data_IF_227007363060
#
_entry.id   IF_227007363060
#
_cell.length_a   1.000
_cell.length_b   1.000
_cell.length_c   1.000
_cell.angle_alpha   90.00
_cell.angle_beta   90.00
_cell.angle_gamma   90.00
#
_symmetry.space_group_name_H-M   'P 1'
#
loop_
_entity.id
_entity.type
_entity.pdbx_description
1 polymer ?
#
# COMPACT_ATOMS: atom_id res chain seq x y z
N UNK A 1 2.81 -40.29 -1.86
CA UNK A 1 1.27 -41.12 -2.14
C UNK A 1 0.75 -42.04 -1.28
N UNK A 2 -0.57 -42.09 -0.56
CA UNK A 2 -0.79 -42.94 0.27
C UNK A 2 -1.56 -44.32 -0.48
N UNK A 3 -1.66 -44.09 -1.68
CA UNK A 3 -2.96 -45.86 -2.00
C UNK A 3 -2.24 -45.45 -3.78
N UNK A 4 -2.02 -46.88 -4.18
CA UNK A 4 -1.84 -47.23 -5.09
C UNK A 4 -2.22 -47.12 -6.46
N UNK A 5 -4.05 -46.95 -6.09
CA UNK A 5 -4.92 -46.86 -7.12
C UNK A 5 -4.91 -45.49 -7.64
N UNK A 6 -4.34 -44.40 -6.50
CA UNK A 6 -3.78 -43.08 -7.22
C UNK A 6 -3.27 -42.35 -8.40
N UNK A 7 -2.11 -43.48 -8.29
CA UNK A 7 -1.36 -43.77 -9.85
C UNK A 7 -1.99 -43.68 -11.27
N UNK A 8 -2.80 -45.06 -11.01
CA UNK A 8 -3.46 -45.06 -12.19
C UNK A 8 -4.55 -44.01 -13.14
N UNK A 9 -5.19 -43.54 -11.64
CA UNK A 9 -6.61 -42.78 -11.83
C UNK A 9 -5.66 -41.10 -12.26
N UNK A 10 -4.26 -40.78 -12.08
CA UNK A 10 -3.55 -39.86 -12.54
C UNK A 10 -3.72 -39.68 -14.22
N UNK A 11 -2.33 -41.00 -14.52
CA UNK A 11 -2.18 -41.55 -15.96
C UNK A 11 -3.41 -41.56 -16.80
N UNK A 12 -4.83 -41.73 -16.49
CA UNK A 12 -6.20 -41.55 -17.55
C UNK A 12 -6.63 -40.07 -17.08
N UNK A 13 -6.46 -38.95 -16.44
CA UNK A 13 -7.14 -38.08 -16.51
C UNK A 13 -6.47 -36.95 -17.46
N UNK A 14 -8.13 -36.25 -18.55
CA UNK A 14 -7.98 -35.89 -19.15
C UNK A 14 -8.42 -34.40 -19.26
N UNK A 15 -8.94 -33.92 -17.99
CA UNK A 15 -8.74 -32.70 -17.71
C UNK A 15 -8.48 -32.53 -16.12
N UNK A 16 -7.71 -31.47 -15.90
CA UNK A 16 -7.47 -31.03 -14.48
C UNK A 16 -7.95 -29.59 -14.07
N UNK A 17 -9.03 -29.68 -13.52
CA UNK A 17 -9.44 -28.20 -12.18
C UNK A 17 -8.43 -28.36 -11.16
N UNK A 18 -7.46 -27.00 -11.71
CA UNK A 18 -6.80 -26.44 -10.56
C UNK A 18 -7.28 -25.14 -9.91
N UNK A 19 -7.29 -24.58 -8.94
CA UNK A 19 -7.31 -23.39 -8.04
C UNK A 19 -6.13 -23.05 -8.74
N UNK A 20 -6.26 -21.50 -8.80
CA UNK A 20 -5.72 -20.37 -9.09
C UNK A 20 -4.21 -20.10 -8.18
N UNK A 21 -5.40 -19.53 -6.92
CA UNK A 21 -4.72 -19.13 -5.76
C UNK A 21 -3.65 -20.25 -4.58
N UNK A 22 -2.70 -20.48 -4.24
CA UNK A 22 -1.80 -21.31 -3.58
C UNK A 22 -1.73 -22.59 -4.21
N UNK A 23 -1.97 -22.73 -5.58
CA UNK A 23 -1.72 -23.63 -6.68
C UNK A 23 -1.11 -23.51 -7.64
N UNK A 24 -1.71 -22.78 -8.55
CA UNK A 24 -0.69 -22.15 -9.54
C UNK A 24 -0.33 -20.58 -9.59
N UNK A 25 -0.74 -19.88 -8.05
CA UNK A 25 0.07 -18.86 -8.10
C UNK A 25 0.64 -19.04 -6.35
N UNK A 26 1.55 -18.41 -6.16
CA UNK A 26 2.88 -18.71 -4.48
C UNK A 26 1.35 -17.86 -3.77
N UNK A 27 0.65 -17.74 -4.00
CA UNK A 27 -0.22 -16.05 -3.46
C UNK A 27 0.38 -15.08 -2.83
N UNK A 28 1.45 -14.60 -3.69
CA UNK A 28 2.57 -13.73 -3.12
C UNK A 28 2.12 -12.66 -4.11
N UNK A 29 2.05 -11.28 -3.77
CA UNK A 29 1.68 -10.05 -4.35
C UNK A 29 2.79 -9.95 -4.94
N UNK A 30 2.96 -9.59 -6.09
CA UNK A 30 4.39 -8.86 -6.88
C UNK A 30 4.46 -7.89 -7.48
N UNK A 31 4.77 -6.75 -7.25
CA UNK A 31 5.22 -5.81 -8.26
C UNK A 31 5.97 -5.58 -9.34
N UNK A 32 4.89 -5.60 -10.39
CA UNK A 32 6.29 -6.16 -11.96
C UNK A 32 5.87 -4.97 -12.81
N UNK A 33 5.30 -3.87 -12.51
CA UNK A 33 5.24 -2.71 -13.17
C UNK A 33 5.32 -1.09 -12.31
N UNK A 34 5.99 0.05 -12.79
CA UNK A 34 5.28 1.22 -12.10
C UNK A 34 5.76 2.25 -13.39
N UNK A 35 4.56 3.00 -13.15
CA UNK A 35 5.17 4.30 -14.05
C UNK A 35 5.23 5.24 -12.98
N UNK A 36 6.21 6.38 -13.52
CA UNK A 36 6.75 7.21 -12.89
C UNK A 36 7.34 8.22 -14.21
N UNK A 37 7.07 9.61 -13.47
CA UNK A 37 6.93 10.68 -14.60
C UNK A 37 6.64 10.91 -16.28
N UNK A 38 5.83 9.57 -16.67
CA UNK A 38 5.00 9.62 -18.06
C UNK A 38 6.15 7.35 -17.79
N UNK A 39 7.00 7.47 -17.70
CA UNK A 39 8.12 6.71 -17.95
C UNK A 39 7.88 5.33 -17.63
N UNK A 40 7.68 4.25 -18.04
CA UNK A 40 7.28 2.89 -17.14
C UNK A 40 8.90 2.04 -17.20
N UNK A 41 8.25 1.27 -16.00
CA UNK A 41 9.74 0.39 -15.45
C UNK A 41 9.06 -0.56 -15.17
N UNK A 42 9.98 -1.88 -15.44
CA UNK A 42 9.46 -3.34 -14.76
C UNK A 42 10.36 -3.48 -14.21
N UNK A 43 9.98 -4.11 -12.83
CA UNK A 43 10.77 -5.17 -12.26
C UNK A 43 10.69 -6.77 -12.30
N UNK A 44 12.12 -7.19 -12.17
CA UNK A 44 12.14 -8.27 -12.18
C UNK A 44 12.31 -9.45 -11.09
N UNK A 45 12.09 -10.70 -10.79
CA UNK A 45 12.16 -11.60 -9.41
C UNK A 45 10.45 -11.91 -9.27
N UNK A 46 10.35 -12.71 -8.17
CA UNK A 46 9.42 -13.44 -8.07
C UNK A 46 9.42 -13.34 -6.74
N UNK A 47 7.81 -13.12 -6.16
CA UNK A 47 7.51 -13.70 -5.01
C UNK A 47 8.29 -12.22 -3.86
N UNK A 48 8.64 -12.48 -2.89
CA UNK A 48 9.70 -11.43 -2.02
C UNK A 48 10.68 -11.65 -1.91
N UNK A 49 11.27 -12.21 -3.05
CA UNK A 49 13.14 -11.72 -2.62
C UNK A 49 13.43 -10.37 -3.61
N UNK A 50 14.61 -10.07 -3.20
CA UNK A 50 15.19 -8.69 -3.46
C UNK A 50 16.02 -8.52 -4.08
N UNK A 51 16.34 -9.69 -4.82
CA UNK A 51 17.45 -10.08 -5.53
C UNK A 51 17.04 -9.66 -7.04
N UNK A 52 16.15 -9.15 -7.19
CA UNK A 52 15.09 -8.86 -8.63
C UNK A 52 15.92 -7.04 -8.70
N UNK A 53 15.55 -6.56 -9.87
CA UNK A 53 16.20 -5.41 -10.37
C UNK A 53 14.99 -4.61 -11.23
N UNK A 54 15.29 -3.07 -11.41
CA UNK A 54 13.95 -2.46 -11.74
C UNK A 54 14.86 -1.75 -12.89
N UNK A 55 14.40 -1.60 -14.47
CA UNK A 55 14.56 -1.33 -15.60
C UNK A 55 13.58 -0.66 -16.21
N UNK A 56 14.35 0.38 -17.06
CA UNK A 56 13.34 1.10 -18.00
C UNK A 56 13.08 0.10 -19.15
N UNK A 57 11.81 0.31 -19.78
CA UNK A 57 11.40 -0.67 -21.02
C UNK A 57 12.11 -0.46 -22.40
N UNK A 58 12.62 0.96 -21.70
CA UNK A 58 13.12 1.15 -23.21
C UNK A 58 15.14 1.17 -23.23
N UNK A 59 15.24 0.61 -22.10
CA UNK A 59 16.64 0.54 -21.93
C UNK A 59 17.67 1.50 -21.43
N UNK A 60 16.81 2.41 -21.14
CA UNK A 60 17.18 3.84 -20.83
C UNK A 60 17.96 3.57 -19.41
N UNK A 61 19.08 4.60 -18.87
CA UNK A 61 19.07 4.27 -17.16
C UNK A 61 18.36 4.92 -16.59
N UNK A 62 17.74 4.63 -15.35
CA UNK A 62 16.79 4.54 -14.18
C UNK A 62 16.98 6.08 -13.64
N UNK A 63 16.41 7.10 -14.04
CA UNK A 63 16.08 8.73 -13.87
C UNK A 63 16.33 8.24 -11.61
N UNK A 64 16.80 9.62 -11.78
CA UNK A 64 17.12 9.65 -10.32
C UNK A 64 16.05 10.17 -9.05
N UNK A 65 14.93 10.58 -9.97
CA UNK A 65 13.50 11.01 -9.51
C UNK A 65 13.03 9.60 -8.68
N UNK A 66 13.37 8.10 -9.69
CA UNK A 66 12.74 7.04 -8.97
C UNK A 66 13.50 6.51 -7.55
N UNK A 67 14.14 7.28 -6.91
CA UNK A 67 13.92 7.34 -5.51
C UNK A 67 12.77 8.01 -4.49
N UNK A 68 12.57 8.98 -5.22
CA UNK A 68 11.18 9.69 -4.85
C UNK A 68 10.02 8.39 -4.54
N UNK A 69 10.18 7.74 -5.63
CA UNK A 69 8.87 6.68 -5.27
C UNK A 69 8.98 5.52 -4.84
N UNK A 70 10.63 5.06 -4.47
CA UNK A 70 11.34 3.92 -3.60
C UNK A 70 10.64 4.77 -1.94
N UNK A 71 11.44 5.99 -1.98
CA UNK A 71 10.87 6.12 -0.47
C UNK A 71 9.75 6.04 -0.05
N UNK A 72 9.05 6.82 -0.52
CA UNK A 72 7.21 6.45 -0.15
C UNK A 72 7.10 4.92 0.03
N UNK A 73 7.44 4.21 -0.91
CA UNK A 73 6.81 2.45 -0.95
C UNK A 73 7.80 2.22 0.23
N UNK A 74 9.00 2.75 1.01
CA UNK A 74 9.59 1.94 2.23
C UNK A 74 8.75 2.69 3.79
N UNK A 75 8.59 4.04 3.21
CA UNK A 75 7.99 4.83 4.28
C UNK A 75 6.87 4.48 4.94
N UNK A 76 5.83 4.67 4.13
CA UNK A 76 4.56 4.67 4.07
C UNK A 76 4.23 3.15 3.87
N UNK A 77 4.44 2.25 4.50
CA UNK A 77 4.02 0.97 4.78
C UNK A 77 4.38 0.17 5.92
N UNK A 78 3.06 -0.11 6.80
CA UNK A 78 3.04 -1.64 7.62
C UNK A 78 3.76 -2.79 7.87
N UNK A 79 3.61 -3.19 6.65
CA UNK A 79 4.62 -4.27 6.25
C UNK A 79 6.04 -4.56 6.21
N UNK A 80 6.98 -5.28 6.88
CA UNK A 80 8.08 -5.85 6.89
C UNK A 80 8.40 -7.25 6.28
N UNK A 81 9.38 -7.19 5.70
CA UNK A 81 10.23 -8.56 5.24
C UNK A 81 10.88 -9.14 6.42
N UNK A 82 10.13 -10.30 6.34
CA UNK A 82 11.23 -11.32 7.61
C UNK A 82 10.93 -12.95 7.57
N UNK A 83 12.49 -12.68 6.99
CA UNK A 83 13.09 -14.27 6.43
C UNK A 83 12.35 -14.92 5.04
N UNK A 84 12.43 -13.83 4.50
CA UNK A 84 11.49 -14.10 2.93
C UNK A 84 10.17 -13.96 2.38
N UNK A 85 9.81 -13.64 3.47
CA UNK A 85 7.95 -13.78 3.80
C UNK A 85 7.84 -12.43 3.96
N UNK A 86 6.34 -11.85 3.57
CA UNK A 86 6.02 -10.25 4.09
C UNK A 86 5.18 -10.54 5.41
N UNK A 87 5.32 -10.10 6.14
CA UNK A 87 4.18 -9.72 7.57
C UNK A 87 3.14 -8.77 7.49
N UNK A 88 2.30 -8.49 7.26
CA UNK A 88 1.25 -7.14 6.95
C UNK A 88 0.28 -7.31 5.78
N UNK A 89 -0.01 -6.58 5.29
CA UNK A 89 -0.84 -6.85 3.62
C UNK A 89 0.03 -7.17 2.21
N UNK A 90 -0.67 -7.80 1.48
CA UNK A 90 0.79 -8.34 0.58
C UNK A 90 0.99 -7.10 -0.16
N UNK A 91 0.19 -6.29 -0.40
CA UNK A 91 0.11 -5.01 -1.63
C UNK A 91 1.09 -4.37 -1.17
N UNK A 92 1.39 -4.15 0.16
CA UNK A 92 2.35 -3.59 0.57
C UNK A 92 3.70 -3.78 1.03
N UNK A 93 3.43 -5.31 1.30
CA UNK A 93 4.59 -6.08 1.01
C UNK A 93 5.74 -5.91 -0.21
N UNK A 94 4.85 -5.91 -1.12
CA UNK A 94 5.33 -6.00 -2.78
C UNK A 94 5.58 -4.43 -3.42
N UNK A 95 5.51 -3.61 -2.27
CA UNK A 95 6.08 -2.37 -2.40
C UNK A 95 6.93 -2.05 -1.97
N UNK A 96 6.94 -2.56 -0.42
CA UNK A 96 8.57 -2.75 0.20
C UNK A 96 9.46 -3.69 -0.39
N UNK A 97 9.23 -4.98 -0.91
CA UNK A 97 10.34 -5.48 -1.81
C UNK A 97 10.63 -4.80 -3.16
N UNK A 98 9.72 -3.85 -3.73
CA UNK A 98 10.38 -3.39 -4.69
C UNK A 98 11.20 -2.06 -4.21
N UNK A 99 11.08 -1.42 -3.15
CA UNK A 99 12.01 -0.26 -2.90
C UNK A 99 13.43 -0.80 -2.49
N UNK A 100 13.51 -2.08 -1.74
CA UNK A 100 14.58 -3.21 -1.77
C UNK A 100 14.99 -3.60 -3.33
N UNK A 101 14.51 -3.94 -3.89
CA UNK A 101 15.30 -4.44 -5.20
C UNK A 101 15.47 -2.60 -6.36
N UNK A 102 15.42 -1.68 -5.45
CA UNK A 102 15.57 -0.17 -6.34
C UNK A 102 16.82 0.40 -5.24
N UNK A 103 17.34 -0.90 -4.07
CA UNK A 103 18.53 0.03 -3.55
C UNK A 103 18.22 0.56 -2.23
N UNK A 104 17.38 0.37 -1.65
CA UNK A 104 16.64 0.99 -0.59
C UNK A 104 16.70 -0.30 0.46
N UNK A 105 17.22 -0.06 1.85
CA UNK A 105 17.92 -0.87 3.03
C UNK A 105 16.39 -0.03 3.43
N UNK A 106 15.28 -1.04 3.53
CA UNK A 106 14.23 -0.29 4.23
C UNK A 106 14.39 -0.44 5.39
N UNK A 107 14.84 -1.31 5.92
CA UNK A 107 14.75 -1.45 7.75
C UNK A 107 15.96 -0.27 8.33
N UNK A 108 17.28 0.05 7.81
CA UNK A 108 17.63 1.21 7.73
C UNK A 108 17.39 2.54 7.68
N UNK A 109 16.10 2.81 6.55
CA UNK A 109 15.66 3.92 6.61
C UNK A 109 14.76 3.82 7.64
N UNK A 110 13.78 2.68 7.85
CA UNK A 110 12.69 3.57 8.91
C UNK A 110 13.13 3.82 10.49
N UNK A 111 14.60 3.16 10.54
CA UNK A 111 15.73 3.57 11.72
C UNK A 111 15.54 4.86 11.79
N UNK A 112 16.36 5.32 10.38
CA UNK A 112 16.79 6.66 10.06
C UNK A 112 16.13 7.95 10.72
N UNK A 113 15.13 7.26 9.86
CA UNK A 113 13.48 8.19 9.74
C UNK A 113 12.44 7.53 10.15
N UNK A 114 12.52 7.71 11.80
CA UNK A 114 11.19 7.24 12.15
C UNK A 114 9.72 7.99 12.08
N UNK A 115 9.23 7.62 11.94
CA UNK A 115 7.65 8.11 12.05
C UNK A 115 6.97 8.86 12.87
N UNK A 116 6.51 10.02 12.79
CA UNK A 116 6.22 11.48 13.48
C UNK A 116 4.79 11.30 14.04
N UNK A 117 4.32 10.45 12.97
CA UNK A 117 2.74 10.74 13.26
C UNK A 117 2.56 9.70 11.77
N UNK A 118 1.19 8.83 11.99
CA UNK A 118 0.80 8.21 10.99
C UNK A 118 -0.54 8.42 10.75
N UNK A 119 -1.31 7.95 9.58
CA UNK A 119 -2.86 8.09 9.28
C UNK A 119 -2.79 6.92 8.61
N UNK A 120 -3.39 5.82 9.11
CA UNK A 120 -3.63 4.22 8.50
C UNK A 120 -4.08 4.60 7.39
N UNK A 121 -3.96 2.98 6.91
CA UNK A 121 -5.20 2.59 5.57
C UNK A 121 -6.61 2.72 6.25
N UNK A 122 -7.19 3.48 5.71
CA UNK A 122 -9.06 3.85 6.10
C UNK A 122 -9.70 3.11 4.55
N UNK A 123 -11.11 2.17 4.73
CA UNK A 123 -11.54 2.17 3.43
C UNK A 123 -12.49 2.83 2.49
N UNK A 124 -12.57 3.51 4.01
CA UNK A 124 -13.73 4.98 2.91
C UNK A 124 -12.53 6.17 2.49
N UNK A 125 -11.99 6.48 3.16
CA UNK A 125 -10.58 7.53 2.50
C UNK A 125 -9.69 6.76 1.31
N UNK A 126 -9.38 5.39 1.64
CA UNK A 126 -8.62 5.04 0.43
C UNK A 126 -7.04 5.02 -0.23
N UNK A 127 -6.69 5.89 1.22
CA UNK A 127 -4.93 6.21 1.61
C UNK A 127 -4.67 5.80 3.22
N UNK A 128 -3.16 5.99 2.93
CA UNK A 128 -2.36 5.62 4.16
C UNK A 128 -1.39 6.99 3.85
N UNK A 129 -0.84 7.74 5.10
CA UNK A 129 -0.21 8.43 5.13
C UNK A 129 1.12 8.20 6.58
N UNK A 130 2.00 9.20 6.18
CA UNK A 130 3.35 8.65 7.40
C UNK A 130 4.35 10.22 7.47
N UNK A 131 4.34 10.76 8.11
CA UNK A 131 4.78 11.68 8.25
C UNK A 131 6.16 11.48 9.00
N UNK A 132 7.63 12.02 8.54
CA UNK A 132 8.59 11.64 8.77
C UNK A 132 9.40 13.28 9.31
N UNK A 133 10.80 13.50 9.68
CA UNK A 133 11.78 14.14 10.09
C UNK A 133 12.50 14.85 8.90
N UNK A 134 12.57 15.51 7.88
CA UNK A 134 13.12 15.08 6.38
C UNK A 134 13.94 16.76 6.48
N UNK A 135 14.76 16.95 6.29
CA UNK A 135 15.74 18.43 5.67
C UNK A 135 15.69 18.44 4.16
N UNK A 136 14.99 19.27 3.17
CA UNK A 136 14.67 19.93 2.26
C UNK A 136 16.19 20.36 1.55
N UNK A 137 15.95 20.42 -0.23
CA UNK A 137 16.90 20.93 -1.01
C UNK A 137 18.18 22.15 -0.48
N UNK A 138 17.16 22.68 0.28
CA UNK A 138 17.52 23.99 1.01
C UNK A 138 18.27 24.25 2.63
N UNK A 139 18.73 22.67 3.06
CA UNK A 139 19.29 22.53 3.90
C UNK A 139 18.42 22.47 5.19
N UNK A 140 17.07 22.80 5.46
CA UNK A 140 16.27 23.23 6.10
C UNK A 140 15.10 21.64 6.82
N UNK A 141 14.95 22.08 8.09
CA UNK A 141 13.90 21.32 8.42
C UNK A 141 12.52 21.38 8.44
N UNK A 142 12.18 20.29 8.03
CA UNK A 142 10.88 20.02 7.11
C UNK A 142 10.21 18.65 7.63
N UNK A 143 8.97 18.53 7.68
CA UNK A 143 8.24 17.31 8.10
C UNK A 143 7.81 17.29 6.79
N UNK A 144 8.27 15.67 5.83
CA UNK A 144 8.00 15.34 4.81
C UNK A 144 6.71 13.95 5.22
N UNK A 145 5.77 14.03 4.64
CA UNK A 145 4.64 13.47 4.00
C UNK A 145 4.60 12.55 3.02
N UNK A 146 4.49 11.36 3.28
CA UNK A 146 4.60 9.90 2.14
C UNK A 146 3.28 8.99 2.61
N UNK A 147 2.50 9.68 1.22
CA UNK A 147 0.90 8.82 1.06
C UNK A 147 1.55 7.67 -0.07
N UNK A 148 0.15 6.78 0.67
CA UNK A 148 -0.29 5.51 -0.96
C UNK A 148 -1.58 5.40 -0.67
N UNK A 149 -2.38 5.03 -1.69
CA UNK A 149 -3.60 4.98 -1.98
C UNK A 149 -4.26 5.01 -3.15
N UNK A 150 -5.26 4.50 -3.17
CA UNK A 150 -6.11 4.54 -4.63
C UNK A 150 -5.55 5.58 -5.74
N UNK A 151 -5.48 5.54 -6.92
CA UNK A 151 -4.86 5.88 -7.60
C UNK A 151 -6.11 7.42 -8.20
N UNK A 152 -7.05 7.12 -7.80
CA UNK A 152 -8.35 8.02 -8.18
C UNK A 152 -8.28 9.18 -6.86
N UNK A 153 -8.11 8.69 -6.09
CA UNK A 153 -8.25 8.81 -4.83
C UNK A 153 -6.90 9.92 -4.18
N UNK A 154 -5.77 9.49 -4.92
CA UNK A 154 -4.50 10.46 -4.68
C UNK A 154 -4.42 11.42 -5.87
N UNK A 155 -5.09 11.41 -7.10
CA UNK A 155 -5.00 12.03 -8.44
C UNK A 155 -5.83 13.07 -7.78
N UNK A 156 -7.38 13.09 -6.96
CA UNK A 156 -7.97 14.23 -6.73
C UNK A 156 -7.12 15.41 -6.12
N UNK A 157 -6.67 14.51 -5.60
CA UNK A 157 -5.96 15.63 -3.87
C UNK A 157 -4.23 16.15 -4.30
N UNK A 158 -3.72 15.94 -5.70
CA UNK A 158 -3.07 16.47 -5.76
C UNK A 158 -2.71 17.45 -6.83
N UNK A 159 -1.70 19.02 -6.64
CA UNK A 159 -1.26 19.69 -7.09
C UNK A 159 -0.02 19.71 -8.17
N UNK A 160 0.45 18.24 -8.15
CA UNK A 160 1.85 18.71 -8.93
C UNK A 160 2.26 17.58 -8.39
N UNK A 161 3.11 17.09 -9.72
CA UNK A 161 3.91 16.11 -9.71
C UNK A 161 5.37 15.62 -10.21
N UNK A 162 5.90 14.40 -10.25
CA UNK A 162 7.73 14.92 -10.45
C UNK A 162 7.44 14.57 -11.86
N UNK A 163 8.14 15.57 -12.76
CA UNK A 163 8.55 15.40 -14.01
C UNK A 163 9.38 14.54 -14.17
N UNK A 164 10.20 14.55 -15.23
CA UNK A 164 11.73 14.26 -15.38
C UNK A 164 13.01 15.07 -14.65
N UNK A 165 12.44 16.02 -14.64
CA UNK A 165 13.49 16.99 -13.84
C UNK A 165 13.14 18.19 -13.13
N UNK A 166 11.81 18.06 -13.05
CA UNK A 166 11.07 19.03 -11.88
C UNK A 166 9.74 18.65 -11.57
N UNK A 167 9.72 19.30 -10.59
CA UNK A 167 8.21 19.45 -10.51
C UNK A 167 7.40 20.31 -10.94
N UNK A 168 6.39 19.50 -11.45
CA UNK A 168 5.50 20.51 -12.29
C UNK A 168 3.40 20.43 -12.14
N UNK A 169 3.06 21.47 -12.23
CA UNK A 169 1.49 21.62 -11.91
C UNK A 169 0.81 20.09 -12.54
N UNK A 170 -0.30 19.85 -11.83
CA UNK A 170 -0.69 18.89 -12.30
C UNK A 170 -2.22 18.83 -12.52
N UNK A 171 -2.40 19.28 -13.93
CA UNK A 171 -3.36 20.15 -14.12
C UNK A 171 -4.27 19.10 -14.93
N UNK A 172 -5.16 19.38 -15.68
CA UNK A 172 -6.71 18.60 -16.35
C UNK A 172 -6.07 17.55 -17.54
N UNK A 173 -4.69 17.89 -18.10
CA UNK A 173 -4.28 17.21 -19.43
C UNK A 173 -3.38 16.01 -18.44
N UNK A 174 -2.80 16.64 -17.18
CA UNK A 174 -1.88 15.94 -16.79
C UNK A 174 -2.75 14.68 -15.94
N UNK A 175 -3.36 14.82 -15.20
CA UNK A 175 -4.72 14.56 -14.57
C UNK A 175 -5.21 12.90 -15.71
N UNK A 176 -6.00 13.72 -16.88
CA UNK A 176 -6.48 12.65 -17.72
C UNK A 176 -5.54 11.30 -18.27
N UNK A 177 -3.97 12.12 -18.93
CA UNK A 177 -2.85 11.00 -18.68
C UNK A 177 -2.70 9.93 -17.68
N UNK A 178 -2.44 10.49 -16.40
CA UNK A 178 -2.43 9.95 -15.33
C UNK A 178 -3.65 8.44 -15.64
N UNK A 179 -4.71 9.07 -15.49
CA UNK A 179 -5.92 8.32 -15.37
C UNK A 179 -6.24 7.33 -16.09
N UNK A 180 -5.77 7.23 -17.98
CA UNK A 180 -5.97 6.53 -19.27
C UNK A 180 -4.39 5.63 -19.28
N UNK A 181 -3.04 6.20 -18.15
CA UNK A 181 -2.17 5.04 -18.03
C UNK A 181 -2.72 4.15 -16.75
N UNK A 182 -3.05 4.61 -15.91
CA UNK A 182 -3.96 3.65 -15.08
C UNK A 182 -5.09 2.45 -15.68
N UNK A 183 -5.94 3.24 -16.46
CA UNK A 183 -6.81 2.38 -17.03
C UNK A 183 -6.51 1.12 -17.70
N UNK A 184 -5.31 1.25 -18.41
CA UNK A 184 -4.47 0.33 -18.69
C UNK A 184 -3.80 -0.88 -17.75
N UNK A 185 -3.33 -0.48 -16.51
CA UNK A 185 -3.03 -1.36 -15.46
C UNK A 185 -3.87 -1.87 -14.34
N UNK A 186 -4.46 -2.95 -14.27
CA UNK A 186 -5.29 -3.53 -13.92
C UNK A 186 -4.50 -3.61 -12.38
N UNK A 187 -5.61 -3.11 -11.26
CA UNK A 187 -4.99 -3.40 -9.75
C UNK A 187 -3.98 -3.30 -9.31
N UNK A 188 -2.50 -2.45 -9.98
CA UNK A 188 -1.25 -2.18 -9.22
C UNK A 188 -1.62 -1.45 -7.46
N UNK A 189 -0.82 -1.96 -6.68
CA UNK A 189 -0.94 -0.41 -5.53
C UNK A 189 -0.01 0.47 -5.97
N UNK A 190 -0.43 1.73 -5.87
CA UNK A 190 0.17 2.95 -6.33
C UNK A 190 1.04 3.79 -4.81
N UNK A 191 2.25 3.85 -4.84
CA UNK A 191 2.47 4.33 -3.76
C UNK A 191 3.32 6.07 -4.83
N UNK A 192 2.12 7.27 -4.66
CA UNK A 192 2.28 8.22 -4.76
C UNK A 192 3.26 9.02 -4.09
N UNK A 193 4.20 10.08 -4.28
CA UNK A 193 4.85 11.14 -3.86
C UNK A 193 4.08 12.11 -3.63
N UNK A 194 2.96 12.01 -2.75
CA UNK A 194 2.51 13.37 -2.73
C UNK A 194 3.03 14.53 -2.11
N UNK A 195 4.03 14.83 -2.73
CA UNK A 195 4.89 16.21 -2.77
C UNK A 195 4.15 17.16 -2.65
N UNK A 196 3.66 17.69 -1.60
CA UNK A 196 3.22 18.66 -1.36
C UNK A 196 4.76 19.34 -0.97
N UNK A 197 5.32 19.79 -1.56
CA UNK A 197 6.58 21.07 -1.82
C UNK A 197 5.48 22.11 -2.02
N UNK A 198 4.44 22.53 -0.56
CA UNK A 198 3.55 23.23 -0.78
C UNK A 198 3.75 23.92 0.96
N UNK A 199 4.96 24.88 1.23
CA UNK A 199 4.77 25.21 2.52
C UNK A 199 3.03 26.58 1.65
N UNK A 200 2.13 26.49 2.26
CA UNK A 200 1.09 27.22 2.13
C UNK A 200 1.53 28.75 2.44
N UNK A 201 1.37 29.42 0.94
CA UNK A 201 1.52 30.78 1.69
C UNK A 201 0.24 31.05 2.44
N UNK A 202 0.95 31.61 3.95
CA UNK A 202 -0.17 31.40 5.22
C UNK A 202 -0.27 30.14 6.37
N UNK A 203 0.87 29.49 6.22
CA UNK A 203 1.38 29.14 7.67
C UNK A 203 2.59 28.09 7.97
N UNK A 204 3.40 28.54 8.28
CA UNK A 204 4.73 28.18 8.79
C UNK A 204 4.15 27.06 9.80
N UNK A 205 4.50 25.62 9.99
CA UNK A 205 4.28 25.19 11.53
C UNK A 205 5.52 25.15 11.69
N UNK A 206 6.19 26.07 12.47
CA UNK A 206 7.62 25.90 13.39
C UNK A 206 7.48 25.26 14.57
N UNK A 207 8.69 23.93 14.65
CA UNK A 207 8.57 23.32 15.55
C UNK A 207 8.25 24.36 16.91
N UNK A 208 7.50 24.11 17.98
CA UNK A 208 7.65 25.11 19.14
C UNK A 208 8.86 24.53 19.54
N UNK A 209 9.28 25.86 20.57
CA UNK A 209 10.91 25.68 21.27
C UNK A 209 10.23 24.57 22.45
N UNK A 210 11.32 23.86 22.63
CA UNK A 210 11.63 22.61 23.38
C UNK A 210 11.37 23.34 24.64
N UNK A 211 10.07 22.93 25.60
CA UNK A 211 10.24 23.45 26.91
C UNK A 211 10.90 22.44 27.86
N UNK A 212 11.81 22.70 28.27
CA UNK A 212 12.35 22.26 29.42
C UNK A 212 11.77 21.50 30.89
N UNK A 213 11.67 21.06 31.89
CA UNK A 213 11.05 20.74 32.39
C UNK A 213 10.46 21.71 33.67
N UNK A 214 9.02 22.42 33.62
CA UNK A 214 8.99 22.85 35.13
C UNK A 214 7.17 22.00 35.68
N UNK A 215 6.92 22.07 36.69
CA UNK A 215 5.99 21.19 37.14
C UNK A 215 4.58 21.24 37.23
N UNK A 216 4.07 20.22 37.52
CA UNK A 216 2.56 20.58 37.16
C UNK A 216 1.73 21.10 38.22
N UNK A 217 0.53 22.43 37.58
CA UNK A 217 -0.35 23.07 38.87
C UNK A 217 -1.71 22.19 39.05
N UNK A 218 -1.92 22.41 40.31
CA UNK A 218 -3.13 21.20 40.09
C UNK A 218 -4.06 22.09 39.67
N UNK A 219 -5.18 21.57 39.16
CA UNK A 219 -6.31 22.04 38.73
C UNK A 219 -6.79 22.21 37.04
N UNK A 220 -7.06 21.14 36.29
CA UNK A 220 -7.42 21.45 35.22
C UNK A 220 -8.79 20.17 34.86
N UNK A 221 -9.71 20.50 34.63
CA UNK A 221 -11.15 19.38 34.52
C UNK A 221 -10.68 18.66 33.30
N UNK A 222 -11.47 17.68 33.89
CA UNK A 222 -11.15 16.13 33.15
C UNK A 222 -12.04 16.22 31.82
N UNK A 223 -12.03 16.18 30.43
CA UNK A 223 -12.30 16.12 29.21
C UNK A 223 -13.60 15.24 29.72
N UNK A 224 -14.68 15.30 28.98
CA UNK A 224 -16.05 14.67 29.25
C UNK A 224 -15.66 13.78 28.35
N UNK A 225 -16.08 11.92 29.18
CA UNK A 225 -16.74 10.69 28.01
C UNK A 225 -17.47 10.98 27.27
N UNK A 226 -17.07 10.60 26.09
CA UNK A 226 -18.40 10.62 24.85
C UNK A 226 -19.04 9.38 25.15
N UNK A 227 -20.46 9.49 25.68
CA UNK A 227 -20.87 8.66 25.73
C UNK A 227 -21.74 7.89 23.96
N UNK A 228 -21.68 6.57 23.92
CA UNK A 228 -22.18 6.08 22.98
C UNK A 228 -23.77 6.19 23.15
N UNK A 229 -24.60 6.43 22.15
CA UNK A 229 -26.17 6.34 22.43
C UNK A 229 -26.42 4.58 22.55
N UNK A 230 -27.43 4.43 23.27
CA UNK A 230 -27.61 3.17 23.65
C UNK A 230 -28.44 2.48 22.74
N UNK A 231 -28.30 1.34 22.22
CA UNK A 231 -28.91 0.68 21.69
C UNK A 231 -30.49 -0.51 22.13
N UNK A 232 -31.30 0.33 21.40
CA UNK A 232 -32.78 0.15 22.18
C UNK A 232 -33.07 -1.56 21.23
N UNK A 233 -33.29 -2.43 22.55
CA UNK A 233 -33.65 -4.19 22.40
C UNK A 233 -35.47 -3.47 22.80
N UNK A 234 -35.78 -4.26 21.22
CA UNK A 234 -36.96 -5.09 21.69
C UNK A 234 -37.38 -6.66 20.76
N UNK A 235 -37.16 -7.83 21.60
CA UNK A 235 -37.31 -8.88 21.18
C UNK A 235 -38.97 -9.38 20.72
N UNK A 236 -39.20 -10.99 20.63
CA UNK A 236 -38.60 -11.86 19.71
C UNK A 236 -40.02 -11.66 18.87
N UNK A 237 -40.35 -12.78 17.77
CA UNK A 237 -40.56 -13.44 16.54
C UNK A 237 -40.39 -14.43 16.36
N UNK A 238 -40.91 -15.81 16.99
CA UNK A 238 -40.10 -17.06 16.63
C UNK A 238 -40.52 -17.50 15.00
N UNK A 239 -39.78 -17.81 13.93
CA UNK A 239 -40.03 -18.53 13.31
C UNK A 239 -39.48 -19.89 12.49
N UNK A 240 -39.46 -20.87 12.45
CA UNK A 240 -38.51 -22.03 12.81
C UNK A 240 -38.15 -22.17 11.15
N UNK A 241 -36.96 -22.45 11.69
CA UNK A 241 -35.46 -23.32 10.53
C UNK A 241 -36.57 -24.73 9.90
N UNK A 242 -36.90 -24.45 8.72
CA UNK A 242 -37.09 -26.02 8.11
C UNK A 242 -35.78 -26.43 6.55
N UNK A 243 -35.28 -27.42 7.23
CA UNK A 243 -34.64 -28.27 6.34
C UNK A 243 -35.41 -28.64 5.00
N UNK A 244 -34.89 -27.86 4.15
CA UNK A 244 -35.42 -28.46 2.58
C UNK A 244 -34.66 -30.17 2.24
N UNK A 245 -34.66 -30.91 2.39
CA UNK A 245 -34.35 -32.15 1.74
C UNK A 245 -34.61 -32.41 0.15
N UNK A 246 -33.48 -32.83 -0.47
CA UNK A 246 -34.07 -32.79 -1.82
C UNK A 246 -34.58 -34.50 -2.20
N UNK A 247 -35.25 -34.28 -3.03
CA UNK A 247 -35.68 -35.53 -3.51
C UNK A 247 -34.87 -36.33 -4.74
N UNK A 248 -34.93 -37.61 -4.94
CA UNK A 248 -34.57 -38.64 -5.84
C UNK A 248 -33.33 -38.33 -6.20
N UNK A 249 -32.71 -39.65 -5.94
CA UNK A 249 -31.41 -40.76 -6.84
C UNK A 249 -32.57 -42.01 -6.45
N UNK A 250 -32.45 -42.32 -7.50
CA UNK A 250 -33.10 -44.42 -7.25
C UNK A 250 -31.84 -45.26 -7.18
N UNK A 251 -32.11 -46.20 -6.25
CA UNK A 251 -31.66 -47.31 -5.79
C UNK A 251 -32.22 -48.40 -6.26
N UNK A 252 -31.43 -49.32 -7.78
CA UNK A 252 -31.84 -50.57 -8.21
C UNK A 252 -30.14 -51.27 -8.26
N UNK A 253 -30.23 -51.78 -7.05
CA UNK A 253 -29.82 -53.36 -7.24
C UNK A 253 -29.79 -53.48 -5.64
#
# INVERSE_FOLDING_TARGET
MKRLASVETLGSTSQICTDKTGTLTLNQMTAREMLLAGRRFTASGEGYQTDGRIRTTDGSPLPGTLNHALLAMALCSDAVLRDGDVVGDPTEGALVVLAEKGGIDVAALRAERPRILEIPFDSDYKFMATFHRWTDDQHEEVVRCFVKGAPDVLSARADRYLGESAVVAFDAAAQTRYEQANGGAGRAGHAGDGCRRGGLPGRRIRPGPRSEGHARPAGARRPRRYRRPAASRSAPGHRRVSRRRYPGADDHR
#
